data_IF_963764940142
#
_entry.id   IF_963764940142
#
_cell.length_a   1.000
_cell.length_b   1.000
_cell.length_c   1.000
_cell.angle_alpha   90.00
_cell.angle_beta   90.00
_cell.angle_gamma   90.00
#
_symmetry.space_group_name_H-M   'P 1'
#
loop_
_entity.id
_entity.type
_entity.pdbx_description
1 polymer ?
#
# COMPACT_ATOMS: atom_id res chain seq x y z
N UNK A 1 -45.16 -0.03 -4.70
CA UNK A 1 -44.66 0.17 -3.61
C UNK A 1 -43.51 -0.89 -2.64
N UNK A 2 -42.78 -1.46 -3.51
CA UNK A 2 -41.42 -1.97 -3.09
C UNK A 2 -40.12 -1.28 -3.64
N UNK A 3 -40.21 0.01 -4.12
CA UNK A 3 -39.71 0.95 -4.30
C UNK A 3 -38.55 1.11 -3.41
N UNK A 4 -38.66 1.81 -1.93
CA UNK A 4 -38.26 2.32 -1.08
C UNK A 4 -37.58 0.88 -0.25
N UNK A 5 -37.78 -0.11 -0.30
CA UNK A 5 -37.19 -1.15 0.18
C UNK A 5 -36.12 -1.51 -0.55
N UNK A 6 -36.09 -1.80 -1.81
CA UNK A 6 -35.20 -2.08 -2.63
C UNK A 6 -34.17 -1.08 -2.91
N UNK A 7 -34.41 0.31 -2.97
CA UNK A 7 -33.36 1.30 -2.70
C UNK A 7 -32.46 1.46 -1.09
N UNK A 8 -32.71 0.98 -0.36
CA UNK A 8 -32.74 0.39 1.00
C UNK A 8 -31.80 -0.53 0.96
N UNK A 9 -31.82 -1.62 0.38
CA UNK A 9 -31.06 -2.22 0.07
C UNK A 9 -29.77 -2.37 -0.69
N UNK A 10 -30.10 -1.66 -1.60
CA UNK A 10 -28.86 -1.33 -2.76
C UNK A 10 -27.93 -0.39 -2.01
N UNK A 11 -27.95 0.46 -0.88
CA UNK A 11 -27.73 1.46 -0.39
C UNK A 11 -27.03 0.88 0.44
N UNK A 12 -27.50 -0.48 1.42
CA UNK A 12 -26.54 -1.26 2.32
C UNK A 12 -25.39 -1.95 1.16
N UNK A 13 -25.80 -3.17 0.45
CA UNK A 13 -24.88 -3.19 -0.31
C UNK A 13 -23.46 -2.29 -0.77
N UNK A 14 -23.94 -1.63 -1.28
CA UNK A 14 -22.95 -0.10 -2.00
C UNK A 14 -21.85 -0.23 -0.64
N UNK A 15 -22.77 0.27 0.69
CA UNK A 15 -21.91 0.51 2.15
C UNK A 15 -20.79 -1.14 2.44
N UNK A 16 -21.39 -1.86 2.30
CA UNK A 16 -20.37 -3.25 2.03
C UNK A 16 -19.43 -3.51 0.89
N UNK A 17 -19.70 -2.98 -0.10
CA UNK A 17 -18.79 -2.90 -1.17
C UNK A 17 -17.64 -1.77 -0.67
N UNK A 18 -18.00 -0.86 -0.54
CA UNK A 18 -16.82 -0.18 -0.23
C UNK A 18 -15.66 -0.29 0.81
N UNK A 19 -16.81 -0.63 1.91
CA UNK A 19 -16.11 -1.20 3.15
C UNK A 19 -15.04 -2.09 2.48
N UNK A 20 -15.62 -3.26 2.11
CA UNK A 20 -14.41 -4.32 1.32
C UNK A 20 -13.37 -3.98 0.57
N UNK A 21 -13.86 -2.87 -0.06
CA UNK A 21 -12.65 -2.25 -1.24
C UNK A 21 -11.66 -1.34 -0.54
N UNK A 22 -11.65 -0.61 1.05
CA UNK A 22 -11.26 -0.23 1.23
C UNK A 22 -9.69 -0.60 2.18
N UNK A 23 -8.58 0.26 1.48
CA UNK A 23 -7.17 0.16 1.37
C UNK A 23 -7.27 0.43 3.44
N UNK A 24 -5.56 0.18 3.92
CA UNK A 24 -6.25 0.69 4.99
C UNK A 24 -6.01 2.14 5.51
N UNK A 25 -6.02 2.63 6.77
CA UNK A 25 -7.14 3.54 6.98
C UNK A 25 -5.76 4.94 6.57
N UNK A 26 -6.66 6.39 6.36
CA UNK A 26 -5.60 6.80 6.26
C UNK A 26 -4.72 7.46 8.08
N UNK A 27 -3.72 7.71 7.50
CA UNK A 27 -2.25 8.09 9.03
C UNK A 27 -1.13 8.50 7.81
N UNK A 28 -0.04 8.01 9.25
CA UNK A 28 0.93 8.13 9.70
C UNK A 28 2.00 6.43 9.71
N UNK A 29 2.48 6.00 9.17
CA UNK A 29 2.42 4.52 9.83
C UNK A 29 4.54 4.62 9.67
N UNK A 30 4.99 4.36 10.39
CA UNK A 30 6.51 4.19 11.43
C UNK A 30 7.05 2.88 11.74
N UNK A 31 8.13 2.79 11.20
CA UNK A 31 8.95 1.85 11.34
C UNK A 31 10.43 1.32 10.34
N UNK A 32 10.51 0.54 10.14
CA UNK A 32 12.10 0.33 10.06
C UNK A 32 11.62 -1.27 9.06
N UNK A 33 12.45 -1.05 7.98
CA UNK A 33 12.60 -2.38 7.23
C UNK A 33 13.92 -2.40 6.59
N UNK A 34 14.53 -3.45 6.83
CA UNK A 34 15.63 -4.27 7.04
C UNK A 34 16.60 -3.52 7.60
N UNK A 35 17.80 -3.34 6.91
CA UNK A 35 18.98 -2.09 7.32
C UNK A 35 18.79 -0.65 7.30
N UNK A 36 17.29 -0.25 6.60
CA UNK A 36 16.81 0.87 6.45
C UNK A 36 16.79 1.60 7.65
N UNK A 37 17.37 3.01 7.59
CA UNK A 37 16.25 4.16 8.95
C UNK A 37 15.30 4.14 9.02
N UNK A 38 14.35 4.39 9.83
CA UNK A 38 12.73 4.92 9.98
C UNK A 38 12.47 4.66 8.55
N UNK A 39 11.35 4.18 7.82
CA UNK A 39 10.84 4.66 6.77
C UNK A 39 9.73 5.09 7.20
N UNK A 40 8.67 5.82 6.76
CA UNK A 40 7.97 6.56 6.71
C UNK A 40 6.25 6.72 5.29
N UNK A 41 5.54 5.84 5.77
CA UNK A 41 4.34 6.22 5.01
C UNK A 41 3.23 6.69 5.45
N UNK A 42 2.76 7.63 4.88
CA UNK A 42 1.48 8.49 4.91
C UNK A 42 0.38 8.01 3.85
N UNK A 43 -0.97 7.72 4.18
CA UNK A 43 -1.61 7.43 3.97
C UNK A 43 -2.61 8.93 3.94
N UNK A 44 -3.30 9.38 2.79
CA UNK A 44 -4.24 10.34 2.41
C UNK A 44 -5.37 9.83 2.24
N UNK A 45 -6.29 10.96 2.35
CA UNK A 45 -7.75 10.56 3.03
C UNK A 45 -8.03 10.46 1.69
N UNK A 46 -7.49 10.81 0.35
CA UNK A 46 -7.78 11.23 -1.02
C UNK A 46 -6.93 9.59 -1.75
N UNK A 47 -6.93 8.75 -0.97
CA UNK A 47 -5.94 7.15 -1.43
C UNK A 47 -4.66 7.84 -1.97
N UNK A 48 -4.08 8.36 -2.11
CA UNK A 48 -2.29 8.91 -2.32
C UNK A 48 -1.64 8.55 -1.41
N UNK A 49 -0.40 7.87 -0.93
CA UNK A 49 0.28 7.17 -0.62
C UNK A 49 2.14 7.98 -0.69
N UNK A 50 2.46 8.09 0.64
CA UNK A 50 3.63 8.83 -0.04
C UNK A 50 4.02 7.84 0.97
N UNK A 51 5.68 7.62 0.83
CA UNK A 51 7.35 7.06 1.15
C UNK A 51 8.21 7.63 0.81
N UNK A 52 8.86 7.19 2.46
CA UNK A 52 9.87 8.59 2.89
C UNK A 52 10.61 7.60 3.96
N UNK A 53 11.99 7.84 3.55
CA UNK A 53 12.98 7.01 4.25
C UNK A 53 13.71 5.78 3.66
N UNK A 54 13.05 5.14 1.90
CA UNK A 54 12.96 3.66 2.16
C UNK A 54 14.16 4.16 0.87
N UNK A 55 13.58 5.02 0.06
CA UNK A 55 14.45 5.64 -1.33
C UNK A 55 15.56 7.02 -0.75
N UNK A 56 16.41 7.42 -1.78
CA UNK A 56 16.75 8.36 -1.75
C UNK A 56 15.95 9.62 -1.84
N UNK A 57 15.02 9.44 -2.66
CA UNK A 57 13.89 10.61 -2.83
C UNK A 57 12.90 9.84 -2.23
N UNK A 58 11.51 11.00 -1.71
CA UNK A 58 10.20 10.45 -1.60
C UNK A 58 9.62 9.66 -2.66
N UNK A 59 8.54 9.06 -2.40
CA UNK A 59 7.95 7.92 -3.78
C UNK A 59 6.81 8.54 -3.33
N UNK A 60 5.77 8.48 -4.51
CA UNK A 60 4.20 8.19 -4.30
C UNK A 60 3.83 7.28 -4.87
N UNK A 61 2.47 7.01 -4.47
CA UNK A 61 1.82 5.93 -4.96
C UNK A 61 0.18 5.22 -4.74
N UNK A 62 -0.52 4.72 -4.76
CA UNK A 62 -1.42 4.01 -4.58
C UNK A 62 -2.09 2.64 -3.96
N UNK A 63 -2.70 2.55 -3.50
CA UNK A 63 -3.09 1.01 -3.21
C UNK A 63 -3.40 0.16 -4.35
N UNK A 64 -3.31 -0.86 -4.16
CA UNK A 64 -2.86 -2.06 -5.29
C UNK A 64 -3.19 -3.60 -4.36
N UNK A 65 -3.38 -4.26 -5.48
CA UNK A 65 -3.09 -5.81 -5.02
C UNK A 65 -1.91 -6.23 -5.38
N UNK A 66 -1.53 -7.70 -4.64
CA UNK A 66 -0.71 -8.82 -5.42
C UNK A 66 -0.88 -9.74 -4.69
N UNK A 67 0.03 -10.58 -4.98
CA UNK A 67 0.34 -12.12 -4.56
C UNK A 67 1.21 -12.65 -3.78
N UNK A 68 1.10 -13.17 -2.95
CA UNK A 68 2.79 -13.70 -2.46
C UNK A 68 2.77 -15.14 -1.98
N UNK A 69 3.17 -16.36 -2.81
CA UNK A 69 3.09 -17.65 -2.58
C UNK A 69 1.63 -17.80 -3.40
N UNK A 70 1.44 -17.48 -4.02
CA UNK A 70 -0.45 -18.02 -4.57
C UNK A 70 -1.11 -17.25 -3.15
N UNK A 71 -1.50 -16.68 -2.70
CA UNK A 71 -2.17 -15.92 -1.75
C UNK A 71 -2.62 -14.77 -1.69
N UNK A 72 -3.43 -13.95 -2.41
CA UNK A 72 -4.03 -12.81 -2.46
C UNK A 72 -3.63 -11.79 -1.16
N UNK A 73 -3.30 -10.45 -1.37
CA UNK A 73 -2.79 -9.52 -0.75
C UNK A 73 -2.45 -8.60 -0.86
N UNK A 74 -3.21 -7.23 -0.08
CA UNK A 74 -3.33 -5.85 -0.29
C UNK A 74 -1.54 -5.22 -0.70
N UNK A 75 -1.43 -4.32 -1.17
CA UNK A 75 -0.13 -3.79 -1.96
C UNK A 75 -0.32 -2.24 -2.16
N UNK A 76 0.66 -1.71 -1.43
CA UNK A 76 0.88 -0.11 -1.59
C UNK A 76 2.04 -0.23 -2.92
N UNK A 77 1.57 0.64 -3.74
CA UNK A 77 2.55 0.69 -5.41
C UNK A 77 2.76 1.94 -5.46
N UNK A 78 4.37 1.99 -5.57
CA UNK A 78 4.79 3.41 -5.31
C UNK A 78 6.11 3.51 -6.65
N UNK A 79 5.58 4.94 -7.19
CA UNK A 79 6.57 4.88 -8.27
C UNK A 79 7.64 5.90 -8.22
N UNK A 80 8.84 6.37 -9.06
CA UNK A 80 10.10 7.08 -8.88
C UNK A 80 9.61 8.51 -9.58
N UNK A 81 10.36 9.57 -9.30
CA UNK A 81 10.39 10.84 -10.18
C UNK A 81 9.84 10.64 -11.77
N UNK A 82 10.83 9.64 -11.84
CA UNK A 82 11.15 9.37 -13.11
C UNK A 82 9.88 7.93 -13.57
N UNK A 83 8.50 7.71 -13.19
CA UNK A 83 7.71 6.68 -12.66
C UNK A 83 7.49 5.59 -14.34
N UNK A 84 8.08 6.18 -14.94
CA UNK A 84 8.20 5.14 -16.25
C UNK A 84 9.26 4.15 -15.71
N UNK A 85 10.26 4.57 -14.77
CA UNK A 85 11.51 3.75 -14.63
C UNK A 85 11.81 2.81 -13.92
N UNK A 86 11.26 2.77 -12.63
CA UNK A 86 11.10 2.21 -11.18
C UNK A 86 9.61 2.03 -10.75
N UNK A 87 9.40 1.02 -10.49
CA UNK A 87 8.15 0.45 -9.50
C UNK A 87 8.68 -0.19 -8.26
N UNK A 88 8.25 0.03 -7.01
CA UNK A 88 7.71 -0.71 -5.93
C UNK A 88 6.75 -0.53 -5.44
N UNK A 89 6.57 -2.17 -4.81
CA UNK A 89 5.45 -2.71 -4.55
C UNK A 89 5.50 -3.22 -3.27
N UNK A 90 4.72 -3.03 -2.06
CA UNK A 90 4.90 -3.51 -0.18
C UNK A 90 3.58 -4.39 -0.44
N UNK A 91 3.49 -5.38 -0.41
CA UNK A 91 2.96 -6.95 0.01
C UNK A 91 2.40 -6.49 1.67
N UNK A 92 1.62 -6.16 1.97
CA UNK A 92 1.08 -5.79 3.64
C UNK A 92 -0.13 -6.42 4.01
N UNK A 93 -0.16 -7.04 5.21
CA UNK A 93 -1.33 -7.11 5.86
C UNK A 93 -1.55 -6.08 7.32
N UNK A 94 -2.84 -5.72 7.40
CA UNK A 94 -2.98 -4.68 8.41
C UNK A 94 -3.44 -5.89 9.74
N UNK A 95 -2.68 -5.17 10.94
CA UNK A 95 -3.11 -6.00 12.19
C UNK A 95 -3.65 -4.83 12.98
N UNK A 96 -4.54 -4.52 13.63
CA UNK A 96 -4.99 -3.41 14.38
C UNK A 96 -4.07 -1.99 13.36
N UNK A 97 -3.50 -0.86 13.89
CA UNK A 97 -3.24 0.21 13.94
C UNK A 97 -1.84 0.39 13.30
N UNK A 98 -1.25 -1.43 12.89
CA UNK A 98 -0.46 -1.40 12.03
C UNK A 98 -0.52 -2.03 10.65
N UNK A 99 0.94 -1.82 9.93
CA UNK A 99 1.39 -2.67 8.84
C UNK A 99 2.21 -3.59 8.37
N UNK A 100 1.58 -4.76 8.79
CA UNK A 100 3.16 -5.44 8.39
C UNK A 100 3.41 -5.94 7.11
N UNK A 101 5.02 -5.58 6.48
CA UNK A 101 5.25 -5.87 5.55
C UNK A 101 5.97 -7.03 5.01
N UNK A 102 5.02 -7.77 4.28
CA UNK A 102 5.09 -9.18 4.23
C UNK A 102 6.36 -9.60 3.15
N UNK A 103 6.31 -8.55 1.96
CA UNK A 103 7.08 -8.88 0.81
C UNK A 103 7.15 -7.26 0.11
N UNK A 104 8.43 -7.22 -0.49
CA UNK A 104 8.79 -6.09 -1.10
C UNK A 104 9.38 -6.52 -2.76
N UNK A 105 8.40 -5.98 -3.38
CA UNK A 105 8.28 -6.52 -5.14
C UNK A 105 8.66 -4.91 -5.76
N UNK A 106 9.70 -4.80 -6.32
CA UNK A 106 10.58 -3.23 -7.16
C UNK A 106 10.45 -4.47 -8.60
N UNK A 107 10.69 -3.62 -9.07
CA UNK A 107 10.80 -3.43 -11.21
C UNK A 107 11.37 -2.27 -11.65
N UNK A 108 12.38 -2.23 -12.29
CA UNK A 108 13.18 -1.33 -13.32
C UNK A 108 12.75 -1.63 -14.67
N UNK A 109 12.29 -0.83 -15.41
CA UNK A 109 12.08 -0.58 -16.43
C UNK A 109 12.79 -0.33 -17.38
N UNK A 110 13.72 -0.64 -18.41
CA UNK A 110 13.98 -0.43 -19.67
C UNK A 110 13.92 1.10 -20.75
N UNK A 111 14.34 1.48 -21.42
CA UNK A 111 14.55 3.00 -22.28
C UNK A 111 12.95 2.83 -22.41
N UNK A 112 12.50 3.92 -22.17
CA UNK A 112 10.85 4.34 -22.70
C UNK A 112 10.16 3.54 -21.80
N UNK A 113 10.37 2.18 -21.19
CA UNK A 113 9.32 1.52 -20.14
C UNK A 113 8.58 0.36 -21.10
N UNK A 114 9.43 0.06 -21.94
CA UNK A 114 9.25 -0.99 -23.02
C UNK A 114 9.26 -2.25 -22.24
N UNK A 115 10.20 -2.64 -21.81
CA UNK A 115 10.07 -4.20 -20.93
C UNK A 115 10.45 -3.80 -19.64
N UNK A 116 10.72 -4.92 -19.30
CA UNK A 116 10.95 -5.32 -17.54
C UNK A 116 12.59 -5.32 -17.72
N UNK A 117 13.55 -4.82 -17.14
CA UNK A 117 14.97 -5.10 -16.69
C UNK A 117 15.56 -5.31 -15.70
N UNK A 118 14.57 -5.33 -14.76
CA UNK A 118 15.00 -5.73 -13.35
C UNK A 118 13.65 -6.15 -12.79
N UNK A 119 13.90 -7.32 -11.56
CA UNK A 119 12.43 -7.24 -11.20
C UNK A 119 12.85 -8.38 -10.09
N UNK A 120 12.99 -7.40 -8.72
CA UNK A 120 13.34 -8.57 -7.50
C UNK A 120 11.65 -8.53 -6.57
N UNK A 121 11.63 -9.66 -5.97
CA UNK A 121 10.55 -10.52 -5.01
C UNK A 121 11.42 -10.38 -3.83
N UNK A 122 11.33 -9.77 -2.57
CA UNK A 122 12.40 -10.87 -1.61
C UNK A 122 11.08 -10.31 -0.26
N UNK A 123 10.58 -11.88 0.38
CA UNK A 123 10.04 -11.97 1.50
C UNK A 123 10.59 -11.83 2.66
N UNK A 124 10.39 -10.74 3.42
CA UNK A 124 10.13 -10.31 4.69
C UNK A 124 10.24 -11.65 5.75
N UNK A 125 11.41 -12.02 6.53
CA UNK A 125 11.39 -12.38 7.75
C UNK A 125 12.54 -12.71 9.03
N UNK A 126 12.00 -11.51 9.51
CA UNK A 126 10.65 -11.23 10.30
C UNK A 126 9.94 -10.28 9.59
N UNK A 127 8.98 -10.32 9.21
CA UNK A 127 8.08 -8.88 9.05
C UNK A 127 8.51 -7.81 9.33
N UNK A 128 8.49 -6.28 9.28
CA UNK A 128 8.89 -5.54 10.16
C UNK A 128 6.72 -4.89 9.91
N UNK A 129 7.04 -4.23 11.12
CA UNK A 129 5.26 -3.54 11.67
C UNK A 129 5.91 -2.11 11.52
N UNK A 130 4.54 -1.75 10.95
CA UNK A 130 5.17 -0.39 10.58
C UNK A 130 3.87 0.37 11.60
N UNK A 131 3.83 1.05 12.84
CA UNK A 131 3.20 1.35 13.81
C UNK A 131 2.81 3.08 13.19
N UNK A 132 1.49 2.60 13.50
CA UNK A 132 0.20 4.03 13.07
C UNK A 132 0.34 5.30 14.30
N UNK A 133 0.83 6.28 13.89
CA UNK A 133 1.09 7.55 14.77
C UNK A 133 -0.70 7.78 15.28
N UNK A 134 -0.45 7.91 16.68
CA UNK A 134 -1.96 8.29 17.07
C UNK A 134 -2.67 9.89 16.44
N UNK A 135 -3.42 9.92 16.35
CA UNK A 135 -3.97 11.67 15.94
C UNK A 135 -3.83 12.08 16.98
N UNK A 136 -3.70 13.59 17.35
CA UNK A 136 -3.92 14.59 18.45
C UNK A 136 -2.56 14.21 19.64
N UNK A 137 -2.00 13.20 18.91
CA UNK A 137 -0.49 12.99 20.12
C UNK A 137 0.73 13.21 19.76
N UNK A 138 0.49 14.57 19.32
CA UNK A 138 2.33 15.04 18.89
C UNK A 138 2.59 16.19 20.04
#
# INVERSE_FOLDING_TARGET
MSSPSIVSFLLVFCLFGFLGCAGPEEGIYIGKIGNKKEVTIRIKTDGLVELEGYWKQPLQGGHDQGSLRGKDMDALVFEGPESKKFKLRFLYEKDEDSLIIRAIHSRTYGPGARYISTEEESALNPAPRLSRLSPGKN
#
